data_IF_675083249097
#
_entry.id   IF_675083249097
#
_cell.length_a   1.000
_cell.length_b   1.000
_cell.length_c   1.000
_cell.angle_alpha   90.00
_cell.angle_beta   90.00
_cell.angle_gamma   90.00
#
_symmetry.space_group_name_H-M   'P 1'
#
loop_
_entity.id
_entity.type
_entity.pdbx_description
1 polymer ?
2 non-polymer ?
3 non-polymer ?
4 water ?
#
# COMPACT_ATOMS: atom_id res chain seq x y z
C UNK A 1 -5.77 -1.17 2.95
N UNK A 2 -6.00 -2.46 2.38
CA UNK A 2 -4.87 -3.14 1.82
C UNK A 2 -4.25 -2.38 0.63
N UNK A 3 -5.09 -1.82 -0.23
CA UNK A 3 -4.63 -1.07 -1.38
C UNK A 3 -3.54 -0.05 -0.99
N UNK A 4 -3.84 0.77 0.01
CA UNK A 4 -2.90 1.82 0.34
C UNK A 4 -1.71 1.27 1.16
N UNK A 5 -1.91 0.23 1.97
CA UNK A 5 -0.81 -0.39 2.67
C UNK A 5 0.26 -0.89 1.68
N UNK A 6 -0.22 -1.60 0.66
CA UNK A 6 0.65 -2.18 -0.37
C UNK A 6 1.37 -1.08 -1.15
N UNK A 7 0.61 -0.12 -1.66
CA UNK A 7 1.24 0.89 -2.49
C UNK A 7 2.19 1.78 -1.70
N UNK A 8 1.91 2.00 -0.42
CA UNK A 8 2.84 2.74 0.43
C UNK A 8 4.15 1.97 0.55
N UNK A 9 4.04 0.70 0.91
CA UNK A 9 5.20 -0.15 1.04
C UNK A 9 6.11 -0.14 -0.20
N UNK A 10 5.49 -0.27 -1.37
CA UNK A 10 6.25 -0.34 -2.63
C UNK A 10 6.89 0.98 -2.99
N UNK A 11 6.25 2.18 -2.56
X LIG B 1 5.10 5.04 -0.94
X LIG B 1 6.03 5.13 0.12
X LIG B 1 4.21 5.24 -0.62
X LIG B 1 5.11 4.16 -1.34
X LIG B 1 5.37 5.70 -1.58
X LIG B 1 5.70 4.69 0.78
X LIG C 1 3.62 5.44 -3.69
X LIG C 1 2.87 5.49 -2.48
X LIG C 1 4.44 5.94 -3.61
X LIG C 1 3.09 5.77 -4.43
X LIG C 1 3.81 4.49 -3.82
X LIG C 1 2.97 6.28 -2.17
X LIG D 1 -6.99 5.41 2.32
#
# INVERSE_FOLDING_TARGET
XLAEALHFALX
MOH C O H1 H2 H3 HO
MOH C O H1 H2 H3 HO
CO CO
#
